data_IF_719467663550
#
_entry.id   IF_719467663550
#
_cell.length_a   1.000
_cell.length_b   1.000
_cell.length_c   1.000
_cell.angle_alpha   90.00
_cell.angle_beta   90.00
_cell.angle_gamma   90.00
#
_symmetry.space_group_name_H-M   'P 1'
#
loop_
_entity.id
_entity.type
_entity.pdbx_description
1 polymer ?
#
# COMPACT_ATOMS: atom_id res chain seq x y z
N UNK A 1 -21.93 -11.36 -4.29
CA UNK A 1 -20.44 -11.01 -3.70
C UNK A 1 -20.62 -10.62 -1.98
N UNK A 2 -19.68 -11.93 -1.51
CA UNK A 2 -19.48 -11.69 -0.19
C UNK A 2 -18.94 -10.50 0.16
N UNK A 3 -18.91 -9.64 1.25
CA UNK A 3 -17.52 -9.00 1.54
C UNK A 3 -16.92 -9.28 2.33
N UNK A 4 -15.09 -9.35 1.89
CA UNK A 4 -14.25 -10.16 2.84
C UNK A 4 -14.42 -9.40 4.29
N UNK A 5 -14.27 -9.55 5.26
CA UNK A 5 -14.04 -8.93 6.25
C UNK A 5 -13.09 -7.73 6.54
N UNK A 6 -13.51 -6.71 6.35
CA UNK A 6 -12.15 -5.75 6.38
C UNK A 6 -11.80 -5.83 8.08
N UNK A 7 -10.67 -6.84 8.31
CA UNK A 7 -10.04 -6.71 9.14
C UNK A 7 -9.49 -5.36 9.63
N UNK A 8 -9.38 -4.39 11.23
CA UNK A 8 -8.74 -3.63 11.11
C UNK A 8 -7.89 -3.17 12.47
N UNK A 9 -6.81 -3.44 12.52
CA UNK A 9 -5.87 -3.26 13.99
C UNK A 9 -5.90 -2.11 14.34
N UNK A 10 -6.05 -1.58 15.50
CA UNK A 10 -5.89 0.07 16.07
C UNK A 10 -5.07 -0.41 17.02
N UNK A 11 -3.86 0.27 17.02
CA UNK A 11 -3.24 1.14 18.00
C UNK A 11 -3.54 2.26 18.60
N UNK A 12 -3.92 2.48 20.09
CA UNK A 12 -4.58 3.41 20.58
C UNK A 12 -3.58 3.91 21.43
N UNK A 13 -3.70 5.55 21.62
CA UNK A 13 -2.59 6.30 22.19
C UNK A 13 -2.59 5.87 24.01
N UNK A 14 -1.37 6.41 24.61
CA UNK A 14 -0.96 5.48 25.44
C UNK A 14 -0.22 4.08 25.11
N UNK A 15 -0.21 3.78 24.43
CA UNK A 15 0.65 2.20 23.76
C UNK A 15 2.23 2.78 23.49
N UNK A 16 3.36 2.07 23.26
CA UNK A 16 4.33 2.69 22.67
C UNK A 16 4.90 1.07 22.13
N UNK A 17 4.87 0.99 20.79
CA UNK A 17 5.19 0.19 19.80
C UNK A 17 7.17 0.03 19.73
N UNK A 18 7.73 -1.24 19.82
CA UNK A 18 9.40 -0.86 19.64
C UNK A 18 9.06 -2.42 18.73
N UNK A 19 9.84 -2.18 17.47
CA UNK A 19 10.30 -3.18 16.70
C UNK A 19 9.10 -3.33 15.27
N UNK A 20 9.41 -4.03 14.34
CA UNK A 20 8.60 -4.13 12.86
C UNK A 20 7.35 -4.67 12.85
N UNK A 21 6.57 -4.06 12.66
CA UNK A 21 4.97 -4.19 12.61
C UNK A 21 4.44 -4.91 10.70
N UNK A 22 4.24 -6.24 10.70
CA UNK A 22 4.14 -6.53 9.38
C UNK A 22 2.60 -6.91 9.78
N UNK A 23 1.30 -6.60 8.75
CA UNK A 23 -0.04 -6.37 8.55
C UNK A 23 -0.58 -7.18 7.58
N UNK A 24 -1.24 -8.28 7.25
CA UNK A 24 -2.11 -8.27 5.97
C UNK A 24 -3.17 -8.09 5.69
N UNK A 25 -3.76 -6.91 6.67
CA UNK A 25 -5.11 -5.93 6.87
C UNK A 25 -4.33 -4.26 7.38
N UNK A 26 -5.72 -3.70 7.02
CA UNK A 26 -5.53 -2.05 7.27
C UNK A 26 -5.07 -1.92 8.89
N UNK A 27 -4.38 -0.98 9.67
CA UNK A 27 -3.67 -0.58 10.65
C UNK A 27 -4.13 0.71 10.69
N UNK A 28 -4.98 1.16 11.79
CA UNK A 28 -4.79 2.52 12.56
C UNK A 28 -4.23 3.17 13.61
N UNK A 29 -3.22 4.23 13.67
CA UNK A 29 -2.32 4.20 14.69
C UNK A 29 -2.26 5.52 14.84
N UNK A 30 -2.79 4.94 16.38
CA UNK A 30 -2.95 6.64 17.09
C UNK A 30 -1.59 7.13 18.03
N UNK A 31 -0.95 5.77 17.90
CA UNK A 31 0.28 5.24 19.39
C UNK A 31 1.43 5.86 19.06
N UNK A 32 2.77 5.27 19.66
CA UNK A 32 3.89 5.75 19.61
C UNK A 32 4.49 4.31 18.63
N UNK A 33 4.89 4.77 17.34
CA UNK A 33 5.69 3.15 16.79
C UNK A 33 6.85 3.72 16.68
N UNK A 34 7.78 3.02 17.24
CA UNK A 34 9.40 2.62 16.67
C UNK A 34 9.95 1.95 15.82
N UNK A 35 9.89 1.28 14.99
CA UNK A 35 9.87 0.74 13.69
C UNK A 35 9.39 0.99 12.88
N UNK A 36 9.59 -0.09 11.72
CA UNK A 36 8.58 -0.28 10.12
C UNK A 36 7.47 -1.12 10.36
N UNK A 37 6.45 -0.27 9.69
CA UNK A 37 5.43 -0.41 9.59
C UNK A 37 5.01 -1.05 8.10
N UNK A 38 4.44 -2.64 7.76
CA UNK A 38 4.27 -2.82 6.47
C UNK A 38 3.14 -3.30 6.82
N UNK A 39 2.18 -3.12 5.48
CA UNK A 39 0.90 -3.71 5.42
C UNK A 39 0.53 -3.89 4.01
N UNK A 40 -0.02 -5.08 3.94
CA UNK A 40 -0.14 -5.31 2.33
C UNK A 40 -1.64 -5.40 1.43
N UNK A 41 -2.48 -4.86 2.38
CA UNK A 41 -3.18 -4.62 2.12
C UNK A 41 -4.48 -3.82 3.33
N UNK A 42 -5.46 -2.92 2.56
CA UNK A 42 -6.30 -1.88 3.42
C UNK A 42 -5.68 -0.80 3.56
N UNK A 43 -6.54 0.01 4.58
CA UNK A 43 -6.06 1.40 4.98
C UNK A 43 -5.05 1.22 5.71
N UNK A 44 -4.23 1.78 5.98
CA UNK A 44 -2.68 2.49 6.47
C UNK A 44 -3.13 3.79 7.02
N UNK A 45 -3.40 4.17 8.34
CA UNK A 45 -3.84 5.28 8.78
C UNK A 45 -3.40 5.81 9.91
N UNK A 46 -2.29 6.92 10.19
CA UNK A 46 -1.48 7.23 10.84
C UNK A 46 -2.46 8.26 11.38
N UNK A 47 -3.28 8.55 12.67
CA UNK A 47 -3.96 9.24 13.34
C UNK A 47 -3.58 10.32 13.80
N UNK A 48 -4.28 11.51 13.75
CA UNK A 48 -3.52 12.61 14.92
C UNK A 48 -3.18 12.30 16.00
N UNK A 49 -1.73 12.61 16.45
CA UNK A 49 -1.33 12.49 17.72
C UNK A 49 -0.66 10.92 17.56
N UNK A 50 -0.62 9.98 16.52
CA UNK A 50 0.13 9.15 15.92
C UNK A 50 1.59 9.48 16.01
N UNK A 51 2.62 9.13 16.24
CA UNK A 51 4.05 9.44 15.90
C UNK A 51 4.85 7.96 15.36
N UNK A 52 5.02 8.25 13.98
CA UNK A 52 5.91 6.71 13.77
C UNK A 52 7.18 7.11 13.58
N UNK A 53 7.99 6.36 13.80
CA UNK A 53 9.45 6.34 13.86
C UNK A 53 9.95 5.21 12.59
N UNK A 54 10.38 5.33 11.49
CA UNK A 54 10.25 4.34 10.35
C UNK A 54 10.09 4.40 9.44
N UNK A 55 10.08 3.16 8.09
CA UNK A 55 9.22 3.14 7.37
C UNK A 55 8.41 2.87 7.06
N UNK A 56 7.19 3.51 6.58
CA UNK A 56 5.79 3.20 6.50
C UNK A 56 5.35 2.63 5.14
N UNK A 57 4.85 1.51 4.97
CA UNK A 57 4.38 0.94 3.63
C UNK A 57 2.66 0.36 3.88
N UNK A 58 2.24 0.48 2.77
CA UNK A 58 0.53 0.64 2.93
C UNK A 58 0.34 0.28 1.14
N UNK A 59 -0.70 -0.14 1.10
CA UNK A 59 -1.31 0.14 -0.49
C UNK A 59 -2.21 1.55 -0.12
N UNK A 60 -2.78 1.45 0.60
CA UNK A 60 -3.56 3.23 0.90
C UNK A 60 -3.01 3.79 2.01
N UNK A 61 -1.93 4.71 2.17
CA UNK A 61 -1.88 5.55 3.17
C UNK A 61 -2.28 6.50 3.58
N UNK A 62 -2.88 7.11 4.60
CA UNK A 62 -3.47 8.44 4.86
C UNK A 62 -2.42 8.55 6.33
N UNK A 63 -1.76 10.09 6.30
CA UNK A 63 -0.92 10.67 7.28
C UNK A 63 -1.79 11.44 7.63
N UNK A 64 -2.36 11.70 8.78
CA UNK A 64 -3.06 12.96 9.83
C UNK A 64 -1.73 13.09 10.78
N UNK A 65 -1.42 12.09 11.51
CA UNK A 65 -0.21 12.34 12.44
C UNK A 65 1.03 13.13 11.78
N UNK A 66 1.93 12.22 12.56
CA UNK A 66 3.55 12.88 12.13
C UNK A 66 4.57 11.32 11.87
N UNK A 67 4.76 11.32 11.07
CA UNK A 67 6.06 10.20 10.48
C UNK A 67 7.20 11.04 9.86
N UNK A 68 8.94 10.33 10.66
CA UNK A 68 9.75 10.50 10.75
C UNK A 68 10.20 9.28 9.95
N UNK A 69 10.60 9.30 8.83
CA UNK A 69 11.21 8.28 7.69
C UNK A 69 10.23 8.27 6.65
N UNK A 70 10.48 7.23 5.74
CA UNK A 70 10.23 6.63 4.73
C UNK A 70 8.78 6.44 4.38
N UNK A 71 8.10 7.05 3.74
CA UNK A 71 6.84 6.47 3.36
C UNK A 71 6.43 5.90 1.92
N UNK A 72 5.77 4.68 2.19
CA UNK A 72 5.95 3.95 0.44
C UNK A 72 4.26 3.73 0.68
N UNK A 73 3.99 4.13 -0.36
CA UNK A 73 2.27 4.14 -0.53
C UNK A 73 1.90 3.51 -2.59
N UNK A 74 1.17 2.23 -2.42
CA UNK A 74 1.49 1.39 -3.70
C UNK A 74 0.11 1.74 -4.73
N UNK A 75 -0.83 2.43 -4.44
CA UNK A 75 -1.97 2.84 -4.74
C UNK A 75 -2.55 4.30 -4.32
N UNK A 76 -2.82 4.75 -3.29
CA UNK A 76 -2.94 6.05 -3.19
C UNK A 76 -2.23 6.74 -1.83
N UNK A 77 -1.93 7.76 -1.82
CA UNK A 77 -1.34 8.42 -0.70
C UNK A 77 -2.25 10.01 -0.49
N UNK A 78 -2.68 9.80 0.69
CA UNK A 78 -2.93 10.98 1.36
C UNK A 78 -2.61 11.64 2.66
N UNK A 79 -1.77 12.98 2.52
CA UNK A 79 -1.36 13.58 3.58
C UNK A 79 -1.76 14.72 4.11
N UNK A 80 -2.34 14.93 5.24
CA UNK A 80 -3.40 15.57 6.32
C UNK A 80 -1.79 16.57 7.26
N UNK A 81 -1.21 15.38 7.93
CA UNK A 81 -0.05 15.69 8.76
C UNK A 81 1.33 16.13 8.25
N UNK A 82 2.41 15.36 8.58
CA UNK A 82 3.68 15.92 9.17
C UNK A 82 4.27 14.95 8.84
N UNK A 83 5.02 15.02 7.01
CA UNK A 83 5.72 13.99 7.02
C UNK A 83 7.76 14.23 6.93
N UNK A 84 8.73 13.61 7.54
CA UNK A 84 10.05 13.91 7.52
C UNK A 84 10.54 12.77 7.31
N UNK A 85 11.05 12.55 5.48
CA UNK A 85 11.47 11.51 5.17
C UNK A 85 11.12 11.39 3.47
N UNK A 86 11.72 10.58 3.15
CA UNK A 86 11.36 10.51 1.39
C UNK A 86 9.95 9.47 1.31
N UNK A 87 8.85 9.93 0.36
CA UNK A 87 7.88 9.95 -0.29
C UNK A 87 7.67 9.15 -1.23
N UNK A 88 7.24 7.85 -1.65
CA UNK A 88 7.33 7.08 -2.87
C UNK A 88 6.11 6.94 -2.77
N UNK A 89 5.13 7.15 -3.76
CA UNK A 89 3.98 6.66 -4.20
C UNK A 89 3.91 6.18 -6.06
N UNK A 90 2.83 5.37 -6.13
CA UNK A 90 2.69 5.14 -7.84
C UNK A 90 1.63 5.51 -8.34
N UNK A 91 0.33 4.99 -7.29
CA UNK A 91 -1.34 5.88 -7.95
C UNK A 91 -1.06 7.29 -7.66
N UNK A 92 -2.11 7.74 -6.84
CA UNK A 92 -2.62 8.91 -6.66
C UNK A 92 -2.03 9.69 -5.07
N UNK A 93 -1.88 10.80 -5.48
CA UNK A 93 -1.63 11.64 -4.09
C UNK A 93 -2.80 12.54 -3.79
N UNK A 94 -2.94 12.74 -2.74
CA UNK A 94 -3.48 14.14 -2.21
C UNK A 94 -2.60 14.61 -0.85
N UNK A 95 -2.97 16.00 -0.88
CA UNK A 95 -2.25 16.92 0.05
C UNK A 95 -3.28 17.75 0.46
N UNK A 96 -3.52 17.46 1.34
CA UNK A 96 -3.88 18.45 2.79
C UNK A 96 -3.85 20.08 2.97
N UNK A 97 -4.41 20.15 3.26
CA UNK A 97 -4.57 21.81 3.70
C UNK A 97 -3.40 22.40 4.59
N UNK A 98 -3.22 21.34 5.26
CA UNK A 98 -2.05 21.29 6.75
C UNK A 98 -0.69 20.48 6.20
N UNK A 99 -0.78 19.80 5.23
CA UNK A 99 0.06 19.03 4.67
C UNK A 99 1.53 19.44 5.32
N UNK A 100 2.67 18.54 5.88
CA UNK A 100 3.53 19.59 5.37
C UNK A 100 4.77 18.19 5.07
N UNK A 101 5.40 18.51 4.35
CA UNK A 101 6.30 17.06 3.82
C UNK A 101 7.32 17.77 3.57
N UNK A 102 8.26 17.14 4.20
CA UNK A 102 10.32 17.56 4.26
C UNK A 102 10.94 16.66 3.63
N UNK A 103 11.46 16.01 2.76
CA UNK A 103 11.97 15.49 2.48
C UNK A 103 11.95 15.38 0.42
N UNK A 104 12.23 14.43 -0.46
CA UNK A 104 11.87 14.16 -1.83
C UNK A 104 10.77 13.09 -1.76
N UNK A 105 9.71 13.83 -2.67
CA UNK A 105 8.66 13.27 -3.30
C UNK A 105 8.91 12.46 -4.72
N UNK A 106 8.83 11.00 -4.96
CA UNK A 106 9.14 10.59 -6.26
C UNK A 106 8.16 9.57 -6.14
N UNK A 107 7.60 9.65 -7.94
CA UNK A 107 6.64 9.15 -8.61
C UNK A 107 7.03 7.71 -8.61
N UNK A 108 7.32 6.46 -8.63
CA UNK A 108 7.76 5.22 -8.92
C UNK A 108 6.51 4.45 -9.48
N UNK A 109 7.10 3.84 -10.35
CA UNK A 109 5.84 2.38 -11.07
C UNK A 109 5.42 1.50 -10.16
N UNK A 110 4.26 1.30 -10.31
CA UNK A 110 3.38 -0.06 -9.28
C UNK A 110 4.50 -0.89 -10.00
N UNK A 111 5.43 -1.59 -8.96
CA UNK A 111 6.37 -2.63 -9.34
C UNK A 111 5.31 -3.95 -9.53
N UNK A 112 5.01 -4.72 -10.80
CA UNK A 112 3.58 -5.36 -10.53
C UNK A 112 4.05 -6.66 -10.19
N UNK A 113 4.08 -7.20 -8.80
CA UNK A 113 3.83 -8.57 -8.22
C UNK A 113 3.17 -9.47 -8.70
N UNK A 114 3.85 -10.05 -10.32
CA UNK A 114 3.45 -10.95 -10.74
C UNK A 114 2.51 -11.63 -10.14
N UNK A 115 1.15 -11.35 -10.74
CA UNK A 115 -0.56 -12.18 -9.87
C UNK A 115 0.13 -13.36 -11.07
N UNK A 116 0.10 -14.81 -10.02
CA UNK A 116 0.44 -15.71 -11.08
C UNK A 116 -1.06 -16.21 -11.23
N UNK A 117 -1.53 -15.62 -12.55
CA UNK A 117 -2.62 -16.37 -13.32
C UNK A 117 -2.93 -17.56 -13.84
N UNK A 118 -3.52 -18.54 -12.97
CA UNK A 118 -3.29 -19.88 -13.41
C UNK A 118 -3.35 -19.82 -14.94
N UNK A 119 -2.05 -20.18 -16.00
CA UNK A 119 -1.85 -20.19 -17.65
C UNK A 119 -2.82 -21.84 -17.57
N UNK A 120 -4.50 -21.18 -18.31
CA UNK A 120 -4.92 -22.47 -18.97
C UNK A 120 -4.19 -22.83 -19.89
N UNK A 121 -3.57 -23.60 -20.20
CA UNK A 121 -2.78 -24.13 -21.12
C UNK A 121 -4.00 -24.94 -21.75
N UNK A 122 -5.00 -24.69 -22.78
CA UNK A 122 -5.84 -25.16 -23.73
C UNK A 122 -4.61 -25.25 -24.78
N UNK A 123 -4.66 -26.60 -25.36
CA UNK A 123 -3.69 -27.50 -26.05
C UNK A 123 -4.00 -27.25 -27.53
N UNK A 124 -2.76 -26.89 -28.79
CA UNK A 124 -3.16 -27.17 -30.08
C UNK A 124 -3.99 -28.32 -30.34
N UNK A 125 -4.54 -28.60 -31.20
CA UNK A 125 -4.86 -29.57 -32.00
C UNK A 125 -5.02 -28.75 -33.53
N UNK A 126 -3.56 -28.49 -33.89
CA UNK A 126 -2.99 -28.93 -35.41
C UNK A 126 -3.68 -29.98 -35.97
N UNK A 127 -4.56 -30.36 -37.05
CA UNK A 127 -4.73 -31.11 -37.72
C UNK A 127 -5.06 -30.17 -39.25
N UNK A 128 -4.43 -30.24 -39.72
CA UNK A 128 -3.82 -29.87 -41.29
C UNK A 128 -5.48 -30.12 -42.04
N UNK A 129 -4.65 -29.33 -43.12
CA UNK A 129 -4.97 -28.61 -44.48
C UNK A 129 -5.62 -29.98 -45.50
N UNK A 130 -6.26 -29.93 -45.96
CA UNK A 130 -6.25 -30.56 -47.49
C UNK A 130 -7.51 -29.84 -48.02
N UNK A 131 -7.84 -28.41 -48.85
CA UNK A 131 -7.48 -28.39 -50.17
C UNK A 131 -8.70 -29.56 -51.24
N UNK A 132 -9.65 -28.58 -51.95
CA UNK A 132 -10.16 -29.23 -52.97
C UNK A 132 -11.76 -29.02 -53.71
N UNK A 133 -11.76 -28.33 -54.24
CA UNK A 133 -12.35 -28.32 -55.67
C UNK A 133 -14.07 -28.39 -55.30
N UNK A 134 -14.52 -27.57 -56.38
CA UNK A 134 -15.31 -27.46 -57.31
C UNK A 134 -16.31 -28.82 -57.48
N UNK A 135 -17.70 -28.55 -57.52
CA UNK A 135 -18.49 -29.09 -58.38
C UNK A 135 -19.83 -29.05 -58.12
#
# INVERSE_FOLDING_TARGET
>A
MKAKPQNVSVLMAGLVVEGTLILDHGLSVFAIANGDIISTAGLLHIGAGGIVKGKVQGEIVRVDGVVEGDVHARETLEINGRVNGDVLYCGTIRLGPQAALNGQLRRVPRELVIENAPVEREIATERLEASGATR
#
